data_IF_400471367281
#
_entry.id   IF_400471367281
#
_cell.length_a   1.000
_cell.length_b   1.000
_cell.length_c   1.000
_cell.angle_alpha   90.00
_cell.angle_beta   90.00
_cell.angle_gamma   90.00
#
_symmetry.space_group_name_H-M   'P 1'
#
loop_
_entity.id
_entity.type
_entity.pdbx_description
1 polymer ?
#
# COMPACT_ATOMS: atom_id res chain seq x y z
N UNK A 1 -31.27 -45.03 9.14
CA UNK A 1 -31.80 -43.13 8.49
C UNK A 1 -30.53 -42.33 9.34
N UNK A 2 -29.26 -42.37 8.98
CA UNK A 2 -28.33 -41.42 9.79
C UNK A 2 -28.26 -40.27 8.84
N UNK A 3 -28.69 -39.23 9.85
CA UNK A 3 -28.41 -38.27 9.33
C UNK A 3 -26.66 -37.38 9.28
N UNK A 4 -26.47 -37.44 8.37
CA UNK A 4 -24.83 -36.97 8.56
C UNK A 4 -24.69 -35.48 8.95
N UNK A 5 -23.39 -34.98 9.37
CA UNK A 5 -23.62 -33.52 10.40
C UNK A 5 -23.00 -33.05 8.73
N UNK A 6 -24.00 -31.59 9.25
CA UNK A 6 -23.95 -30.38 8.15
C UNK A 6 -22.28 -29.71 8.48
N UNK A 7 -21.82 -29.20 7.28
CA UNK A 7 -20.82 -28.02 7.20
C UNK A 7 -20.22 -27.51 8.81
N UNK A 8 -19.19 -27.77 9.58
CA UNK A 8 -19.16 -27.31 10.97
C UNK A 8 -18.30 -26.18 10.56
N UNK A 9 -18.85 -24.82 11.02
CA UNK A 9 -18.41 -23.73 11.70
C UNK A 9 -17.16 -23.36 12.44
N UNK A 10 -15.99 -23.48 11.37
CA UNK A 10 -14.80 -23.75 12.37
C UNK A 10 -14.56 -21.65 12.88
N UNK A 11 -14.55 -22.03 14.17
CA UNK A 11 -14.80 -20.65 14.82
C UNK A 11 -13.15 -20.63 14.95
N UNK A 12 -13.05 -19.57 14.50
CA UNK A 12 -11.06 -19.18 14.12
C UNK A 12 -10.98 -18.75 15.74
N UNK A 13 -9.67 -18.04 16.27
CA UNK A 13 -9.71 -17.50 17.59
C UNK A 13 -10.20 -16.35 17.73
N UNK A 14 -10.92 -15.57 19.07
CA UNK A 14 -11.01 -14.57 19.08
C UNK A 14 -9.89 -14.05 19.75
N UNK A 15 -9.74 -12.58 18.30
CA UNK A 15 -8.68 -11.57 18.99
C UNK A 15 -9.69 -10.79 18.84
N UNK A 16 -9.79 -10.39 20.19
CA UNK A 16 -10.13 -9.62 21.04
C UNK A 16 -11.52 -8.45 20.72
N UNK A 17 -12.08 -8.58 19.73
CA UNK A 17 -13.35 -7.62 19.68
C UNK A 17 -14.26 -8.24 18.62
N UNK A 18 -14.31 -9.23 17.46
CA UNK A 18 -14.96 -9.37 16.73
C UNK A 18 -15.23 -11.08 16.88
N UNK A 19 -16.19 -11.36 17.19
CA UNK A 19 -16.61 -13.03 16.64
C UNK A 19 -17.24 -13.19 15.00
N UNK A 20 -16.44 -14.16 14.23
CA UNK A 20 -16.65 -13.52 12.96
C UNK A 20 -17.37 -15.18 12.70
N UNK A 21 -18.01 -15.52 11.58
CA UNK A 21 -18.44 -16.88 11.00
C UNK A 21 -17.37 -16.84 9.91
N UNK A 22 -17.05 -18.14 8.96
CA UNK A 22 -16.81 -18.10 8.19
C UNK A 22 -17.51 -18.89 7.07
N UNK A 23 -17.82 -18.46 6.54
CA UNK A 23 -18.70 -19.22 5.26
C UNK A 23 -18.12 -19.25 4.02
N UNK A 24 -18.10 -20.92 3.46
CA UNK A 24 -17.21 -21.58 2.29
C UNK A 24 -18.77 -21.17 1.11
N UNK A 25 -19.37 -20.59 0.66
CA UNK A 25 -20.35 -20.29 -0.32
C UNK A 25 -20.01 -19.20 -1.14
N UNK A 26 -19.82 -19.05 -2.26
CA UNK A 26 -20.02 -17.47 -2.97
C UNK A 26 -20.93 -16.66 -2.85
N UNK A 27 -20.02 -15.51 -2.99
CA UNK A 27 -20.73 -14.24 -2.28
C UNK A 27 -20.08 -12.89 -2.73
N UNK A 28 -20.75 -11.86 -2.75
CA UNK A 28 -20.22 -10.92 -3.22
C UNK A 28 -20.01 -9.85 -1.78
N UNK A 29 -18.32 -9.74 -2.19
CA UNK A 29 -18.03 -9.39 -0.88
C UNK A 29 -18.80 -7.52 -0.38
N UNK A 30 -19.45 -7.08 0.53
CA UNK A 30 -20.12 -5.68 0.58
C UNK A 30 -19.21 -4.54 0.53
N UNK A 31 -18.10 -4.91 1.08
CA UNK A 31 -17.05 -3.46 0.42
C UNK A 31 -15.97 -3.27 -0.62
N UNK A 32 -15.93 -4.28 -1.55
CA UNK A 32 -15.05 -4.41 -2.93
C UNK A 32 -16.01 -4.46 -4.05
N UNK A 33 -17.07 -5.17 -3.81
CA UNK A 33 -18.03 -5.77 -4.99
C UNK A 33 -17.59 -7.25 -5.48
N UNK A 34 -16.26 -7.76 -4.93
CA UNK A 34 -15.81 -8.70 -5.35
C UNK A 34 -16.26 -9.98 -4.93
N UNK A 35 -16.75 -11.09 -6.00
CA UNK A 35 -17.03 -12.26 -5.65
C UNK A 35 -16.23 -12.99 -5.18
N UNK A 36 -16.31 -14.08 -4.08
CA UNK A 36 -15.18 -14.37 -3.27
C UNK A 36 -15.99 -15.83 -2.58
N UNK A 37 -14.94 -16.27 -2.80
CA UNK A 37 -15.32 -18.30 -2.05
C UNK A 37 -15.06 -18.56 -0.81
N UNK A 38 -14.62 -17.40 -0.05
CA UNK A 38 -14.44 -17.10 0.81
C UNK A 38 -15.05 -16.25 1.72
N UNK A 39 -15.92 -16.19 2.65
CA UNK A 39 -15.85 -15.07 3.26
C UNK A 39 -16.55 -14.74 4.85
N UNK A 40 -16.64 -13.52 5.45
CA UNK A 40 -16.73 -13.59 7.23
C UNK A 40 -17.81 -12.38 7.33
N UNK A 41 -19.03 -12.93 8.12
CA UNK A 41 -19.62 -12.22 8.93
C UNK A 41 -19.11 -11.33 10.37
N UNK A 42 -19.36 -9.76 10.63
CA UNK A 42 -19.13 -9.40 11.92
C UNK A 42 -20.66 -9.76 12.72
N UNK A 43 -20.38 -9.69 13.87
CA UNK A 43 -21.19 -9.95 14.80
C UNK A 43 -22.06 -9.05 15.08
N UNK A 44 -21.61 -7.90 14.60
CA UNK A 44 -23.08 -6.49 14.27
C UNK A 44 -23.35 -6.13 12.88
N UNK A 45 -23.08 -6.92 11.64
CA UNK A 45 -23.43 -7.07 10.71
C UNK A 45 -23.72 -8.43 9.76
N UNK A 46 -24.41 -9.23 10.42
CA UNK A 46 -24.07 -10.41 10.07
C UNK A 46 -25.11 -10.48 8.37
N UNK A 47 -25.58 -9.74 8.01
CA UNK A 47 -26.22 -9.66 6.63
C UNK A 47 -24.82 -9.17 5.38
N UNK A 48 -23.99 -9.10 5.92
CA UNK A 48 -22.72 -8.17 5.06
C UNK A 48 -21.49 -9.33 4.99
N UNK A 49 -21.59 -9.43 3.54
CA UNK A 49 -20.49 -10.76 3.57
C UNK A 49 -19.20 -9.87 3.68
N UNK A 50 -18.08 -9.81 4.01
CA UNK A 50 -16.75 -9.21 3.84
C UNK A 50 -15.78 -10.06 3.35
N UNK A 51 -14.86 -9.83 2.80
CA UNK A 51 -13.97 -11.11 1.49
C UNK A 51 -12.80 -10.48 2.63
N UNK A 52 -11.67 -11.51 2.96
CA UNK A 52 -10.98 -11.99 3.88
C UNK A 52 -9.58 -10.32 3.63
N UNK A 53 -9.63 -10.01 2.36
CA UNK A 53 -8.92 -8.74 1.92
C UNK A 53 -9.38 -7.28 2.91
N UNK A 54 -10.46 -7.13 2.66
CA UNK A 54 -11.18 -6.16 2.91
C UNK A 54 -11.58 -6.40 4.58
N UNK A 55 -11.33 -7.39 5.52
CA UNK A 55 -11.20 -7.68 6.91
C UNK A 55 -10.11 -7.40 7.23
N UNK A 56 -8.76 -7.56 6.67
CA UNK A 56 -7.46 -7.28 6.86
C UNK A 56 -7.44 -5.90 6.75
N UNK A 57 -7.81 -4.92 5.85
CA UNK A 57 -7.78 -3.53 5.89
C UNK A 57 -8.56 -2.99 7.43
N UNK A 58 -9.31 -3.47 7.92
CA UNK A 58 -10.32 -3.16 8.68
C UNK A 58 -10.20 -2.87 10.07
N UNK A 59 -8.80 -4.71 10.36
CA UNK A 59 -8.19 -4.82 12.20
C UNK A 59 -7.27 -4.00 11.66
N UNK A 60 -6.53 -3.10 10.93
CA UNK A 60 -5.63 -2.33 10.45
C UNK A 60 -6.21 -1.20 11.60
N UNK A 61 -7.29 -0.57 11.90
CA UNK A 61 -7.78 0.71 12.13
C UNK A 61 -8.36 0.42 13.90
N UNK A 62 -7.41 0.88 14.54
CA UNK A 62 -7.46 0.60 15.66
C UNK A 62 -8.48 1.11 16.82
N UNK A 63 -9.38 1.72 16.37
CA UNK A 63 -10.61 2.41 16.96
C UNK A 63 -12.24 1.43 16.65
N UNK A 64 -12.21 0.60 16.94
CA UNK A 64 -13.41 -0.38 16.96
C UNK A 64 -14.80 -0.26 16.67
N UNK A 65 -15.14 0.89 15.52
CA UNK A 65 -16.16 1.18 15.27
C UNK A 65 -16.00 1.64 13.61
N UNK A 66 -15.94 -0.09 13.00
CA UNK A 66 -16.63 0.15 11.64
C UNK A 66 -17.74 1.03 11.10
N UNK A 67 -17.32 2.17 10.91
CA UNK A 67 -17.96 2.99 10.00
C UNK A 67 -18.25 2.63 8.58
N UNK A 68 -18.91 1.57 8.52
CA UNK A 68 -19.41 0.98 7.01
C UNK A 68 -20.23 2.75 6.55
N UNK A 69 -19.62 3.35 5.74
CA UNK A 69 -19.59 4.36 5.14
C UNK A 69 -20.47 3.83 3.92
N UNK A 70 -21.54 3.57 3.83
CA UNK A 70 -22.88 3.52 3.12
C UNK A 70 -22.41 4.28 1.96
N UNK A 71 -21.86 4.53 1.07
CA UNK A 71 -21.88 5.45 0.20
C UNK A 71 -20.67 5.14 -0.70
N UNK A 72 -20.40 5.33 -2.24
CA UNK A 72 -19.63 4.69 -3.19
C UNK A 72 -17.97 5.37 -3.70
N UNK A 73 -17.73 5.50 -2.36
CA UNK A 73 -16.75 5.96 -2.18
C UNK A 73 -15.56 5.15 -1.96
N UNK A 74 -15.18 3.90 -2.14
CA UNK A 74 -13.82 3.40 -1.36
C UNK A 74 -12.85 3.73 -1.94
N UNK A 75 -12.04 4.68 -1.30
CA UNK A 75 -10.50 4.93 -1.53
C UNK A 75 -9.54 3.45 -1.51
N UNK A 76 -9.31 2.80 -2.43
CA UNK A 76 -8.89 1.66 -2.30
C UNK A 76 -6.88 1.73 -2.54
N UNK A 77 -6.59 2.89 -2.82
CA UNK A 77 -5.13 3.42 -2.36
C UNK A 77 -4.57 5.13 -2.72
N UNK A 78 -3.62 5.23 -2.87
CA UNK A 78 -3.40 6.56 -3.48
C UNK A 78 -1.70 6.03 -3.82
N UNK A 79 -1.48 7.29 -5.16
CA UNK A 79 -0.38 7.08 -5.56
C UNK A 79 0.45 8.26 -6.03
N UNK A 80 1.26 9.00 -5.69
CA UNK A 80 2.26 10.26 -5.71
C UNK A 80 2.03 10.41 -6.92
N UNK A 81 2.17 11.28 -7.28
CA UNK A 81 2.71 12.39 -8.53
C UNK A 81 3.88 12.94 -8.83
N UNK A 82 5.16 13.02 -9.13
CA UNK A 82 6.03 13.27 -9.44
C UNK A 82 6.19 14.15 -10.41
N UNK A 83 6.11 15.81 -10.14
CA UNK A 83 6.69 16.80 -11.15
C UNK A 83 8.23 16.67 -11.82
N UNK A 84 8.52 15.80 -12.62
CA UNK A 84 10.00 15.69 -13.23
C UNK A 84 10.43 17.05 -14.74
N UNK A 85 11.57 17.28 -14.91
CA UNK A 85 11.79 18.05 -16.08
C UNK A 85 11.87 17.42 -17.35
N UNK A 86 12.09 16.29 -17.26
CA UNK A 86 12.44 14.87 -18.34
C UNK A 86 12.02 13.48 -17.80
N UNK A 87 10.74 13.21 -18.41
CA UNK A 87 10.29 11.94 -17.84
C UNK A 87 11.27 11.02 -18.26
N UNK A 88 12.10 11.07 -19.25
CA UNK A 88 12.81 10.00 -19.92
C UNK A 88 14.59 9.49 -19.35
N UNK A 89 15.05 11.03 -18.59
CA UNK A 89 15.92 11.10 -17.26
C UNK A 89 15.28 10.57 -16.25
N UNK A 90 13.84 10.76 -15.73
CA UNK A 90 13.59 10.46 -14.27
C UNK A 90 13.11 8.54 -14.41
N UNK A 91 12.99 8.37 -15.69
CA UNK A 91 12.93 6.61 -15.77
C UNK A 91 14.08 6.28 -15.65
N UNK A 92 15.13 6.48 -16.18
CA UNK A 92 16.50 5.70 -15.89
C UNK A 92 17.07 6.23 -14.95
N UNK A 93 16.73 7.41 -13.97
CA UNK A 93 17.02 7.22 -12.73
C UNK A 93 16.25 6.03 -11.31
N UNK A 94 14.79 5.95 -11.86
CA UNK A 94 14.11 5.35 -10.95
C UNK A 94 14.26 3.54 -11.21
N UNK A 95 14.81 3.39 -12.84
CA UNK A 95 15.30 1.87 -12.81
C UNK A 95 16.57 1.44 -12.62
N UNK A 96 17.50 2.83 -11.70
CA UNK A 96 18.57 2.27 -11.34
C UNK A 96 18.79 2.40 -9.81
N UNK A 97 17.34 3.14 -9.23
CA UNK A 97 16.98 2.56 -8.00
C UNK A 97 16.09 1.30 -7.75
N UNK A 98 15.96 0.30 -8.82
CA UNK A 98 15.67 -0.85 -8.90
C UNK A 98 14.00 -0.77 -8.87
N UNK A 99 13.28 0.41 -9.55
CA UNK A 99 12.05 0.62 -9.84
C UNK A 99 11.75 -0.29 -11.29
N UNK A 100 10.28 -0.95 -11.07
CA UNK A 100 9.63 -1.40 -12.61
C UNK A 100 9.25 -0.09 -13.62
N UNK A 101 9.66 0.17 -14.49
CA UNK A 101 9.01 1.02 -15.63
C UNK A 101 7.82 0.53 -16.39
N UNK A 102 6.55 1.27 -16.05
CA UNK A 102 5.82 1.03 -17.34
C UNK A 102 5.14 2.64 -18.05
N UNK A 103 5.77 2.49 -19.29
CA UNK A 103 5.17 4.39 -19.81
C UNK A 103 3.94 4.31 -20.59
N UNK A 104 3.51 5.81 -20.37
CA UNK A 104 1.98 6.02 -20.81
C UNK A 104 1.84 6.36 -22.39
N UNK A 105 3.10 7.20 -22.83
CA UNK A 105 3.96 7.91 -23.35
C UNK A 105 5.27 8.69 -23.19
N UNK A 106 5.44 10.21 -24.02
CA UNK A 106 6.84 10.40 -23.29
C UNK A 106 7.13 11.31 -22.23
N UNK A 107 5.46 11.99 -22.13
CA UNK A 107 5.17 13.01 -21.02
C UNK A 107 4.74 12.42 -19.53
N UNK A 108 4.82 11.14 -19.32
CA UNK A 108 4.49 10.18 -18.39
C UNK A 108 4.75 8.36 -19.08
N UNK A 109 5.07 8.38 -16.86
CA UNK A 109 5.90 6.94 -16.79
C UNK A 109 5.36 6.36 -15.39
N UNK A 110 5.33 4.97 -15.27
CA UNK A 110 4.88 4.62 -13.93
C UNK A 110 6.13 4.22 -13.55
N UNK A 111 6.94 4.12 -12.44
CA UNK A 111 7.50 3.61 -11.27
C UNK A 111 7.26 2.66 -10.43
N UNK A 112 7.18 1.40 -10.88
CA UNK A 112 6.42 0.16 -9.58
C UNK A 112 7.55 -0.66 -8.87
N UNK A 113 7.31 -0.59 -7.80
CA UNK A 113 8.12 -1.87 -6.69
C UNK A 113 6.58 -2.28 -5.97
N UNK A 114 7.46 -3.53 -5.71
CA UNK A 114 6.91 -4.18 -4.41
C UNK A 114 5.78 -4.10 -3.59
N UNK A 115 4.84 -5.12 -3.59
CA UNK A 115 3.27 -5.17 -3.08
C UNK A 115 2.44 -3.66 -3.31
N UNK A 116 2.81 -3.53 -4.76
CA UNK A 116 1.93 -2.41 -5.23
C UNK A 116 2.26 -0.88 -5.23
N UNK A 117 3.41 -0.72 -4.42
CA UNK A 117 3.89 0.85 -4.75
C UNK A 117 4.36 1.11 -6.17
N UNK A 118 3.31 2.07 -6.14
CA UNK A 118 3.52 2.79 -7.77
C UNK A 118 3.57 4.79 -7.92
N UNK A 119 4.48 4.63 -8.13
CA UNK A 119 5.10 6.34 -8.03
C UNK A 119 4.54 6.64 -9.46
N UNK A 120 4.00 7.76 -10.24
CA UNK A 120 3.87 9.00 -11.22
C UNK A 120 5.08 9.67 -11.31
N UNK A 121 5.43 9.60 -12.87
CA UNK A 121 5.81 10.45 -13.02
C UNK A 121 5.48 11.00 -14.47
N UNK A 122 5.49 12.44 -14.19
CA UNK A 122 4.54 13.30 -14.85
C UNK A 122 5.57 14.30 -15.36
N UNK A 123 6.04 15.13 -16.23
CA UNK A 123 6.34 15.97 -16.90
C UNK A 123 5.50 17.19 -16.72
N UNK A 124 6.82 18.36 -16.14
CA UNK A 124 6.06 19.73 -15.70
C UNK A 124 5.38 20.09 -16.71
N UNK A 125 4.02 20.49 -16.79
CA UNK A 125 4.04 21.42 -18.25
C UNK A 125 2.63 22.58 -17.55
N UNK A 126 2.89 23.73 -18.22
CA UNK A 126 1.86 24.78 -18.09
C UNK A 126 2.31 26.03 -17.11
N UNK A 127 4.05 26.10 -16.82
CA UNK A 127 4.52 26.72 -15.93
C UNK A 127 4.97 25.83 -14.35
N UNK A 128 4.58 24.50 -14.10
CA UNK A 128 4.67 23.73 -12.83
C UNK A 128 5.76 23.87 -12.64
N UNK A 129 6.90 23.93 -12.09
CA UNK A 129 8.16 23.95 -11.41
C UNK A 129 8.58 22.21 -11.07
N UNK A 130 9.22 21.85 -11.86
CA UNK A 130 9.81 20.42 -11.53
C UNK A 130 10.33 20.50 -9.97
N UNK A 131 10.51 19.13 -9.50
CA UNK A 131 11.08 18.72 -8.47
C UNK A 131 9.49 19.08 -7.47
N UNK A 132 10.31 19.44 -5.97
CA UNK A 132 9.54 20.10 -4.73
C UNK A 132 8.56 18.87 -4.21
N UNK A 133 7.91 17.64 -4.59
CA UNK A 133 7.86 16.56 -4.38
C UNK A 133 8.44 15.45 -3.25
N UNK A 134 7.37 15.19 -2.31
CA UNK A 134 7.89 14.59 -1.19
C UNK A 134 6.86 13.38 -1.14
N UNK A 135 7.68 12.72 -0.78
CA UNK A 135 6.73 10.93 -0.13
C UNK A 135 7.47 10.13 0.78
N UNK A 136 7.11 9.47 1.34
CA UNK A 136 7.58 8.59 2.21
C UNK A 136 7.37 6.86 2.20
N UNK A 137 7.84 6.27 2.05
CA UNK A 137 8.30 4.20 1.81
C UNK A 137 8.36 3.75 3.43
N UNK A 138 7.74 3.17 3.63
CA UNK A 138 7.60 2.54 5.07
C UNK A 138 8.04 0.66 4.38
N UNK A 139 9.88 0.74 5.27
CA UNK A 139 9.93 -0.06 4.73
C UNK A 139 10.41 -1.54 5.95
N UNK A 140 10.45 -2.67 6.05
CA UNK A 140 10.68 -3.62 7.40
C UNK A 140 12.43 -2.74 7.49
N UNK A 141 13.50 -2.46 6.93
CA UNK A 141 14.46 -1.98 7.60
C UNK A 141 15.32 -1.02 6.61
N UNK A 142 15.29 0.09 7.03
CA UNK A 142 16.17 0.96 6.89
C UNK A 142 17.66 0.96 6.51
N UNK A 143 18.23 0.35 7.09
CA UNK A 143 19.87 0.04 6.40
C UNK A 143 19.82 -0.76 5.02
N UNK A 144 18.68 -2.22 4.70
CA UNK A 144 18.98 -2.79 4.08
C UNK A 144 18.77 -1.84 2.53
N UNK A 145 17.86 -0.83 2.60
CA UNK A 145 17.11 -0.07 1.85
C UNK A 145 18.46 1.04 1.35
N UNK A 146 18.86 1.24 2.32
CA UNK A 146 20.05 2.39 2.15
C UNK A 146 21.13 2.00 1.62
N UNK A 147 21.70 0.41 2.26
CA UNK A 147 22.71 -0.41 1.09
C UNK A 147 22.61 -0.46 -0.22
N UNK A 148 20.92 -0.76 0.21
CA UNK A 148 20.73 -1.67 -1.66
C UNK A 148 21.11 -0.40 -3.01
N UNK A 149 20.35 1.12 -2.31
CA UNK A 149 20.43 1.97 -3.22
C UNK A 149 21.67 2.75 -3.24
N UNK A 150 22.95 2.70 -2.25
CA UNK A 150 24.16 3.01 -2.34
C UNK A 150 24.92 1.94 -3.27
N UNK A 151 24.42 0.81 -3.32
CA UNK A 151 25.31 -0.25 -4.21
C UNK A 151 24.75 -0.13 -5.73
N UNK A 152 23.82 0.63 -6.07
CA UNK A 152 23.18 1.08 -7.06
C UNK A 152 23.83 2.56 -7.20
N UNK A 153 24.38 3.06 -6.97
CA UNK A 153 24.84 4.14 -6.91
C UNK A 153 24.41 5.83 -7.09
N UNK A 154 22.77 5.70 -6.17
CA UNK A 154 21.85 6.26 -5.70
C UNK A 154 22.85 7.18 -4.52
N UNK A 155 22.69 8.35 -4.35
CA UNK A 155 23.08 8.91 -2.81
C UNK A 155 21.93 9.09 -1.93
N UNK A 156 22.56 8.64 -0.93
CA UNK A 156 21.34 8.35 0.46
C UNK A 156 21.46 9.40 0.98
N UNK A 157 21.00 9.70 1.83
CA UNK A 157 21.35 10.75 3.04
C UNK A 157 20.35 9.87 4.24
N UNK A 158 21.28 9.90 5.40
CA UNK A 158 20.77 8.45 6.79
C UNK A 158 21.19 7.36 6.25
N UNK A 159 20.25 6.21 6.67
CA UNK A 159 19.31 6.64 7.61
C UNK A 159 20.19 6.89 9.47
N UNK A 160 19.16 7.31 9.66
CA UNK A 160 19.47 7.74 11.31
C UNK A 160 18.32 7.79 12.22
N UNK A 161 18.61 7.24 13.22
CA UNK A 161 17.49 7.44 14.52
C UNK A 161 16.53 8.71 14.60
N UNK A 162 15.26 8.79 14.65
CA UNK A 162 14.69 9.67 15.68
C UNK A 162 14.14 9.94 17.06
N UNK A 163 13.82 10.61 17.40
CA UNK A 163 12.93 10.10 18.70
C UNK A 163 11.78 9.70 19.02
N UNK A 164 10.64 9.79 17.68
CA UNK A 164 9.66 9.17 17.50
C UNK A 164 9.71 7.64 16.80
N UNK A 165 10.90 7.10 17.57
CA UNK A 165 11.12 5.09 17.38
C UNK A 165 10.85 4.97 15.58
N UNK A 166 11.49 5.75 15.11
CA UNK A 166 12.04 5.55 12.87
C UNK A 166 13.04 5.55 12.75
N UNK A 167 13.94 4.63 12.18
CA UNK A 167 14.75 4.76 11.29
C UNK A 167 14.90 5.25 10.20
N UNK A 168 15.33 6.69 10.11
CA UNK A 168 14.76 7.05 8.73
C UNK A 168 16.17 7.31 7.55
N UNK A 169 15.83 7.23 6.46
CA UNK A 169 16.81 8.04 4.96
C UNK A 169 16.05 8.87 4.21
N UNK A 170 16.49 9.12 3.26
CA UNK A 170 16.23 9.95 2.42
C UNK A 170 17.09 9.29 0.91
N UNK A 171 16.30 9.74 -0.27
CA UNK A 171 17.34 9.75 -1.33
C UNK A 171 16.13 11.07 -2.60
N UNK A 172 17.12 11.68 -3.46
CA UNK A 172 16.59 12.71 -4.12
C UNK A 172 16.69 12.61 -5.73
N UNK A 173 15.70 12.56 -6.64
CA UNK A 173 15.76 12.14 -7.81
C UNK A 173 16.73 13.42 -8.52
N UNK A 174 16.94 13.41 -9.60
CA UNK A 174 17.34 14.75 -10.46
C UNK A 174 17.02 15.91 -10.72
N UNK A 175 15.34 15.52 -10.13
CA UNK A 175 14.09 17.29 -10.24
C UNK A 175 14.55 17.33 -8.75
N UNK A 176 15.06 17.34 -7.84
CA UNK A 176 14.91 17.56 -6.09
C UNK A 176 13.90 17.20 -5.62
N UNK A 177 12.82 16.29 -6.21
CA UNK A 177 12.09 15.37 -5.28
C UNK A 177 12.35 14.57 -4.40
N UNK A 178 11.84 14.39 -3.15
CA UNK A 178 12.83 13.91 -1.90
C UNK A 178 11.52 12.48 -1.97
N UNK A 179 12.32 11.79 -1.70
CA UNK A 179 12.08 10.06 -1.32
C UNK A 179 12.26 9.84 -0.22
N UNK A 180 11.63 9.85 0.97
CA UNK A 180 11.87 9.31 2.34
C UNK A 180 11.59 8.11 2.51
N UNK A 181 12.65 7.38 3.17
CA UNK A 181 11.75 6.10 3.69
C UNK A 181 12.38 6.17 5.18
N UNK A 182 11.65 4.62 5.85
CA UNK A 182 11.65 4.30 7.00
C UNK A 182 11.24 2.98 7.40
N UNK A 183 11.95 2.48 9.06
CA UNK A 183 11.60 1.52 9.32
C UNK A 183 11.36 1.45 10.84
N UNK A 184 10.91 0.79 11.88
CA UNK A 184 10.89 1.32 13.13
C UNK A 184 12.57 1.26 13.69
N UNK A 185 12.66 1.67 15.02
CA UNK A 185 13.66 1.36 15.29
C UNK A 185 14.09 -0.18 16.15
N UNK A 186 14.86 -1.05 15.98
CA UNK A 186 15.07 -2.47 16.33
C UNK A 186 15.72 -2.40 17.84
#
# INVERSE_FOLDING_TARGET
MAGGPGPGALLGPCLGVACYTIASVAAICACCSTTVDWWVRLRSHPELPICHGCLAGLNSQRDGQLQLIAGTWLIRGFEPILRVADVARSVAWFEQAGFEISRHDDAYAFAHRDRGLTIHLAEAAGGEVPGHGALYIHCQDADEVAEAWRGAGIKVEGPRDHDYGKREGSITDPDGNVIRFGSPIR
#
